data_IF_020429808638
#
_entry.id   IF_020429808638
#
_cell.length_a   1.000
_cell.length_b   1.000
_cell.length_c   1.000
_cell.angle_alpha   90.00
_cell.angle_beta   90.00
_cell.angle_gamma   90.00
#
_symmetry.space_group_name_H-M   'P 1'
#
loop_
_entity.id
_entity.type
_entity.pdbx_description
1 polymer ?
#
# COMPACT_ATOMS: atom_id res chain seq x y z
N UNK A 1 -44.31 2.47 -49.28
CA UNK A 1 -45.33 3.84 -48.79
C UNK A 1 -44.56 4.57 -47.60
N UNK A 2 -43.81 5.27 -48.14
CA UNK A 2 -44.22 6.80 -48.26
C UNK A 2 -43.95 7.44 -46.64
N UNK A 3 -43.53 8.67 -45.97
CA UNK A 3 -42.56 9.36 -46.53
C UNK A 3 -41.76 10.00 -45.52
N UNK A 4 -40.47 10.40 -45.46
CA UNK A 4 -40.38 11.70 -46.32
C UNK A 4 -40.58 12.82 -45.26
N UNK A 5 -39.91 13.36 -44.18
CA UNK A 5 -40.47 15.03 -44.00
C UNK A 5 -39.00 15.53 -43.42
N UNK A 6 -38.14 16.24 -44.47
CA UNK A 6 -37.68 17.38 -44.19
C UNK A 6 -38.40 18.67 -43.86
N UNK A 7 -37.21 19.17 -43.11
CA UNK A 7 -37.51 20.67 -42.51
C UNK A 7 -36.45 21.74 -42.25
N UNK A 8 -36.36 22.17 -43.99
CA UNK A 8 -35.27 23.27 -43.21
C UNK A 8 -35.44 24.66 -42.76
N UNK A 9 -34.83 25.01 -41.72
CA UNK A 9 -35.15 26.39 -41.59
C UNK A 9 -33.22 26.76 -41.35
N UNK A 10 -33.06 28.13 -42.62
CA UNK A 10 -31.89 28.80 -42.49
C UNK A 10 -32.18 30.18 -42.19
N UNK A 11 -31.55 31.08 -41.12
CA UNK A 11 -31.18 32.30 -40.89
C UNK A 11 -30.02 32.75 -39.91
N UNK A 12 -29.17 32.96 -40.20
CA UNK A 12 -28.45 34.38 -40.88
C UNK A 12 -28.12 35.39 -39.78
N UNK A 13 -26.82 35.16 -39.47
CA UNK A 13 -25.98 36.30 -38.90
C UNK A 13 -26.17 37.32 -38.19
N UNK A 14 -25.85 37.51 -36.88
CA UNK A 14 -25.09 38.89 -36.22
C UNK A 14 -23.85 38.68 -35.48
N UNK A 15 -22.39 39.18 -35.63
CA UNK A 15 -22.19 40.77 -35.72
C UNK A 15 -22.13 41.22 -34.72
N UNK A 16 -21.61 40.84 -33.24
CA UNK A 16 -20.67 41.83 -32.68
C UNK A 16 -19.18 41.53 -32.08
N UNK A 17 -18.70 42.02 -32.32
CA UNK A 17 -17.05 42.52 -32.03
C UNK A 17 -17.57 42.98 -30.43
N UNK A 18 -16.91 42.09 -29.34
CA UNK A 18 -16.99 42.62 -28.31
C UNK A 18 -16.19 43.22 -27.75
N UNK A 19 -15.61 44.31 -27.66
CA UNK A 19 -14.28 44.63 -26.86
C UNK A 19 -13.92 43.44 -25.36
N UNK A 20 -12.34 43.55 -26.05
CA UNK A 20 -11.64 42.58 -24.46
C UNK A 20 -11.52 44.21 -23.81
N UNK A 21 -11.79 43.10 -22.23
CA UNK A 21 -11.90 43.71 -20.80
C UNK A 21 -10.73 42.59 -20.71
N UNK A 22 -9.62 43.23 -20.50
CA UNK A 22 -8.49 42.52 -19.61
C UNK A 22 -8.57 42.64 -18.79
N UNK A 23 -9.33 41.90 -17.34
CA UNK A 23 -8.96 41.71 -16.03
C UNK A 23 -7.86 41.34 -15.74
N UNK A 24 -6.99 41.79 -15.53
CA UNK A 24 -5.84 41.20 -14.94
C UNK A 24 -6.49 40.63 -13.49
N UNK A 25 -6.96 39.85 -13.56
CA UNK A 25 -6.88 38.76 -12.40
C UNK A 25 -5.74 38.59 -11.99
N UNK A 26 -5.14 39.70 -11.02
CA UNK A 26 -3.93 38.95 -9.96
C UNK A 26 -4.39 37.58 -9.52
N UNK A 27 -3.79 36.54 -10.25
CA UNK A 27 -4.35 34.88 -9.25
C UNK A 27 -3.03 35.14 -8.56
N UNK A 28 -3.22 35.50 -7.13
CA UNK A 28 -1.92 35.02 -6.33
C UNK A 28 -2.19 33.15 -6.57
N UNK A 29 -1.36 32.59 -7.39
CA UNK A 29 -1.00 31.29 -6.98
C UNK A 29 -1.02 30.48 -6.18
N UNK A 30 -2.13 30.40 -5.26
CA UNK A 30 -2.12 28.61 -4.31
C UNK A 30 -1.54 28.03 -4.61
N UNK A 31 0.03 27.99 -4.71
CA UNK A 31 0.67 26.75 -5.22
C UNK A 31 0.77 25.90 -4.21
N UNK A 32 -0.57 25.29 -4.21
CA UNK A 32 -0.54 23.79 -3.06
C UNK A 32 0.85 23.14 -3.10
N UNK A 33 1.76 23.87 -2.35
CA UNK A 33 3.16 23.01 -1.71
C UNK A 33 2.62 21.58 -1.33
N UNK A 34 2.75 20.70 -1.95
CA UNK A 34 2.23 19.48 -1.52
C UNK A 34 3.57 18.80 -1.60
N UNK A 35 4.56 19.65 -0.69
CA UNK A 35 5.96 19.15 -0.22
C UNK A 35 5.46 18.73 1.35
N UNK A 36 5.25 17.60 1.76
CA UNK A 36 5.38 16.84 2.57
C UNK A 36 7.06 17.49 3.42
N UNK A 37 6.89 17.97 4.99
CA UNK A 37 7.97 18.21 5.90
C UNK A 37 9.10 17.48 5.15
N UNK A 38 10.12 17.30 4.63
CA UNK A 38 11.43 16.68 4.87
C UNK A 38 12.08 16.70 6.49
N UNK A 39 12.49 15.56 6.68
CA UNK A 39 13.20 15.25 7.85
C UNK A 39 14.57 15.07 7.55
N UNK A 40 15.82 15.52 8.06
CA UNK A 40 16.94 15.21 7.96
C UNK A 40 17.72 13.34 7.74
N UNK A 41 18.53 13.18 6.97
CA UNK A 41 18.33 11.41 6.99
C UNK A 41 19.29 11.08 8.23
N UNK A 42 19.63 11.55 9.11
CA UNK A 42 19.75 10.90 10.34
C UNK A 42 18.76 11.21 11.28
N UNK A 43 18.21 10.61 11.42
CA UNK A 43 16.63 10.29 12.59
C UNK A 43 16.92 9.85 13.49
N UNK A 44 17.18 10.23 14.85
CA UNK A 44 16.59 9.46 16.20
C UNK A 44 15.69 8.89 16.23
N UNK A 45 14.46 9.45 15.67
CA UNK A 45 13.22 9.45 15.89
C UNK A 45 13.03 7.79 14.84
N UNK A 46 13.31 7.28 14.07
CA UNK A 46 13.33 5.81 13.57
C UNK A 46 13.70 4.95 14.04
N UNK A 47 13.56 3.60 14.74
CA UNK A 47 13.89 2.32 15.30
C UNK A 47 13.42 1.41 14.22
N UNK A 48 14.16 0.53 14.50
CA UNK A 48 13.63 -0.82 13.06
C UNK A 48 14.12 -2.19 14.32
N UNK A 49 13.01 -2.92 13.76
CA UNK A 49 13.61 -4.52 14.65
C UNK A 49 13.01 -5.29 13.27
N UNK A 50 14.25 -6.27 13.22
CA UNK A 50 13.52 -7.47 12.12
C UNK A 50 13.59 -8.88 13.08
N UNK A 51 12.42 -9.35 12.12
CA UNK A 51 12.23 -10.91 12.65
C UNK A 51 12.04 -11.68 11.51
N UNK A 52 12.88 -12.52 11.50
CA UNK A 52 12.67 -13.54 10.64
C UNK A 52 12.12 -14.60 10.59
N UNK A 53 12.26 -15.72 11.80
CA UNK A 53 11.05 -16.69 12.01
C UNK A 53 10.07 -16.01 13.34
N UNK A 54 8.97 -15.78 13.22
CA UNK A 54 8.16 -15.73 14.15
C UNK A 54 7.81 -17.43 14.83
N UNK A 55 7.61 -16.78 16.44
CA UNK A 55 7.35 -17.77 17.68
C UNK A 55 6.20 -18.75 17.06
N UNK A 56 5.02 -17.32 17.32
CA UNK A 56 3.90 -18.06 16.88
C UNK A 56 3.06 -18.91 15.50
N UNK A 57 2.32 -19.97 15.88
CA UNK A 57 1.52 -20.07 14.93
C UNK A 57 0.51 -19.01 13.85
N UNK A 58 0.21 -18.91 12.68
CA UNK A 58 -0.01 -17.89 12.29
C UNK A 58 0.20 -16.50 11.69
N UNK A 59 1.79 -16.25 12.59
CA UNK A 59 2.34 -14.91 12.60
C UNK A 59 3.32 -14.79 11.10
N UNK A 60 3.35 -13.75 10.40
CA UNK A 60 4.01 -13.20 9.50
C UNK A 60 5.80 -13.57 9.81
N UNK A 61 6.41 -14.15 8.88
CA UNK A 61 8.21 -14.31 8.94
C UNK A 61 8.48 -13.23 8.32
N UNK A 62 9.60 -12.40 8.64
CA UNK A 62 10.35 -11.95 7.39
C UNK A 62 9.55 -10.26 7.79
N UNK A 63 9.60 -9.99 9.06
CA UNK A 63 9.03 -8.55 9.57
C UNK A 63 9.49 -7.34 9.98
N UNK A 64 9.97 -6.37 9.28
CA UNK A 64 10.13 -4.98 10.22
C UNK A 64 9.41 -4.51 10.77
N UNK A 65 8.92 -4.61 11.60
CA UNK A 65 8.79 -3.46 12.65
C UNK A 65 9.78 -1.90 12.40
N UNK A 66 9.03 -0.96 12.68
CA UNK A 66 9.07 0.28 12.66
C UNK A 66 8.64 1.30 13.22
N UNK A 67 9.20 1.36 14.40
CA UNK A 67 9.12 2.29 15.65
C UNK A 67 9.64 3.53 15.11
N UNK A 68 8.11 4.71 15.33
CA UNK A 68 7.79 6.06 14.81
C UNK A 68 7.97 7.01 16.20
N UNK A 69 8.99 7.63 16.47
CA UNK A 69 8.92 8.34 17.47
C UNK A 69 8.46 10.19 17.53
N UNK A 70 8.23 10.46 15.99
CA UNK A 70 8.01 11.55 15.04
C UNK A 70 6.26 11.63 15.76
N UNK A 71 5.87 12.98 16.15
CA UNK A 71 4.49 13.79 16.74
C UNK A 71 3.86 13.20 15.87
N UNK A 72 3.89 12.49 14.30
CA UNK A 72 3.09 12.86 13.18
C UNK A 72 3.32 11.15 12.46
N UNK A 73 2.66 10.87 11.37
CA UNK A 73 2.39 10.23 10.85
C UNK A 73 3.75 10.29 9.71
N UNK A 74 4.67 9.49 8.86
CA UNK A 74 6.00 9.59 8.58
C UNK A 74 5.84 8.39 7.01
N UNK A 75 6.34 8.91 5.95
CA UNK A 75 6.52 7.84 4.71
C UNK A 75 7.74 8.31 5.07
N UNK A 76 8.86 6.97 4.86
CA UNK A 76 9.59 6.82 4.64
C UNK A 76 10.56 5.89 3.68
N UNK A 77 11.45 6.21 2.79
CA UNK A 77 12.61 6.01 1.98
C UNK A 77 13.72 5.14 2.34
N UNK A 78 13.74 3.57 2.45
CA UNK A 78 14.33 2.65 2.97
C UNK A 78 15.10 1.99 2.08
N UNK A 79 16.74 2.04 2.57
CA UNK A 79 17.67 1.12 1.70
C UNK A 79 18.02 -0.55 2.92
N UNK A 80 18.22 -1.48 2.64
CA UNK A 80 18.41 -2.78 3.10
C UNK A 80 19.70 -3.43 2.83
N UNK A 81 20.52 -3.67 3.84
CA UNK A 81 21.08 -4.81 3.28
C UNK A 81 21.34 -6.08 4.42
N UNK A 82 21.17 -7.38 3.62
CA UNK A 82 20.69 -8.07 4.19
C UNK A 82 22.13 -9.08 4.69
N UNK A 83 21.72 -9.74 6.25
CA UNK A 83 23.00 -10.14 6.76
C UNK A 83 22.68 -11.47 7.24
N UNK A 84 23.84 -12.06 7.44
CA UNK A 84 23.97 -13.67 7.48
C UNK A 84 23.74 -13.64 9.58
N UNK A 85 24.03 -14.97 10.08
CA UNK A 85 23.88 -15.01 11.54
C UNK A 85 25.20 -14.74 12.03
N UNK A 86 26.56 -14.37 10.72
CA UNK A 86 27.67 -13.59 11.43
C UNK A 86 27.39 -11.92 11.47
N UNK A 87 26.27 -11.76 11.41
CA UNK A 87 25.94 -10.25 11.09
C UNK A 87 26.80 -9.54 9.80
N UNK A 88 27.58 -10.40 8.85
CA UNK A 88 28.13 -10.18 7.63
C UNK A 88 27.00 -9.63 6.34
N UNK A 89 27.30 -8.75 5.20
CA UNK A 89 26.77 -8.67 4.56
C UNK A 89 26.81 -9.83 3.13
N UNK A 90 25.10 -9.24 2.83
CA UNK A 90 24.77 -10.75 1.86
C UNK A 90 24.64 -9.87 0.57
N UNK A 91 25.95 -10.00 -0.51
CA UNK A 91 25.79 -8.60 -1.33
C UNK A 91 25.48 -9.28 -2.44
N UNK A 92 24.85 -10.54 -2.52
CA UNK A 92 23.69 -11.22 -3.71
C UNK A 92 22.80 -11.49 -3.45
N UNK A 93 22.27 -11.11 -1.75
CA UNK A 93 20.97 -11.10 -1.54
C UNK A 93 20.23 -9.80 -1.56
N UNK A 94 19.10 -9.61 -2.48
CA UNK A 94 18.32 -8.52 -2.73
C UNK A 94 17.29 -8.52 -1.79
N UNK A 95 17.12 -7.28 -1.29
CA UNK A 95 16.10 -7.13 0.25
C UNK A 95 14.97 -5.82 -1.13
N UNK A 96 13.89 -6.44 -0.86
CA UNK A 96 12.34 -5.84 -1.17
C UNK A 96 11.24 -6.10 -0.20
N UNK A 97 10.31 -4.57 -0.10
CA UNK A 97 9.63 -4.93 0.71
C UNK A 97 8.35 -5.02 0.07
N UNK A 98 6.82 -5.34 0.78
CA UNK A 98 5.64 -5.76 -0.05
C UNK A 98 4.97 -4.27 0.41
N UNK A 99 4.76 -3.78 1.57
CA UNK A 99 4.41 -2.52 1.83
C UNK A 99 4.64 -0.95 1.08
N UNK A 100 6.11 -1.24 0.75
CA UNK A 100 6.82 -0.34 -0.24
C UNK A 100 7.55 0.34 1.03
N UNK A 101 8.03 0.42 2.30
CA UNK A 101 9.40 1.25 2.72
C UNK A 101 10.17 1.26 2.17
N UNK A 102 10.36 0.46 0.73
CA UNK A 102 11.66 0.48 -0.05
C UNK A 102 11.31 1.47 -1.32
N UNK A 103 10.39 2.00 -0.96
CA UNK A 103 9.36 3.01 -2.06
C UNK A 103 8.72 4.13 -1.79
N UNK A 104 8.83 4.03 -0.64
CA UNK A 104 8.11 5.51 -0.54
C UNK A 104 6.93 5.78 -0.33
N UNK A 105 6.55 4.25 -0.22
CA UNK A 105 4.21 4.44 -0.12
C UNK A 105 3.83 3.85 0.76
N UNK A 106 4.62 3.22 2.43
CA UNK A 106 4.20 2.90 3.04
C UNK A 106 3.89 3.95 4.36
N UNK A 107 3.12 4.47 5.15
CA UNK A 107 2.78 5.28 5.71
C UNK A 107 2.88 4.38 7.03
N UNK A 108 4.22 5.16 8.42
CA UNK A 108 3.98 4.36 9.87
C UNK A 108 3.45 5.50 10.60
N UNK A 109 2.66 5.03 11.34
CA UNK A 109 2.40 5.96 12.22
C UNK A 109 2.79 6.14 13.68
N UNK A 110 2.96 7.52 13.78
CA UNK A 110 3.12 7.30 15.44
C UNK A 110 2.73 6.08 16.46
N UNK A 111 4.25 5.68 16.95
CA UNK A 111 4.66 4.35 17.88
C UNK A 111 4.99 3.12 17.01
N UNK A 112 3.64 3.18 15.90
CA UNK A 112 4.17 1.29 15.47
C UNK A 112 3.82 1.82 14.05
N UNK A 113 4.80 0.90 12.93
CA UNK A 113 4.26 0.53 11.62
C UNK A 113 4.72 -0.77 11.60
N UNK A 114 4.39 -1.62 10.57
CA UNK A 114 5.06 -2.74 9.85
C UNK A 114 5.40 -2.94 8.76
N UNK A 115 6.56 -3.38 7.74
CA UNK A 115 6.53 -4.09 6.78
C UNK A 115 6.70 -5.47 6.47
N UNK A 116 6.79 -6.26 5.58
CA UNK A 116 7.14 -7.25 5.26
C UNK A 116 8.58 -7.46 4.32
N UNK A 117 9.62 -8.20 4.13
CA UNK A 117 10.55 -8.28 3.85
C UNK A 117 10.59 -9.73 3.34
N UNK A 118 11.14 -8.81 1.63
CA UNK A 118 11.41 -10.66 0.81
C UNK A 118 12.31 -10.28 0.59
N UNK A 119 13.22 -11.36 0.82
CA UNK A 119 14.63 -11.99 -0.15
C UNK A 119 14.59 -12.22 -1.24
N UNK A 120 15.91 -11.94 -2.25
CA UNK A 120 15.68 -12.79 -3.09
C UNK A 120 17.27 -13.03 -4.21
N UNK A 121 18.06 -14.42 -4.14
CA UNK A 121 19.11 -14.68 -4.91
C UNK A 121 19.67 -15.59 -4.10
N UNK A 122 20.83 -16.29 -4.31
CA UNK A 122 21.99 -17.09 -3.52
C UNK A 122 21.83 -16.61 -2.26
N UNK A 123 21.52 -17.86 -1.18
CA UNK A 123 21.27 -17.57 0.31
C UNK A 123 20.43 -17.24 1.04
N UNK A 124 19.16 -16.34 0.29
CA UNK A 124 17.92 -15.82 0.45
C UNK A 124 17.18 -16.58 2.08
N UNK A 125 17.62 -17.62 2.15
CA UNK A 125 17.08 -18.43 3.93
C UNK A 125 17.83 -17.97 4.51
N UNK A 126 19.38 -17.70 4.37
CA UNK A 126 20.30 -18.05 5.11
C UNK A 126 20.57 -16.54 6.03
N UNK A 127 19.65 -15.43 5.53
CA UNK A 127 18.89 -14.41 6.25
C UNK A 127 18.27 -14.41 7.80
N UNK A 128 19.58 -13.83 8.62
CA UNK A 128 19.25 -13.61 10.07
C UNK A 128 19.08 -12.18 10.23
N UNK A 129 19.51 -11.48 9.67
CA UNK A 129 19.13 -9.82 10.29
C UNK A 129 19.11 -9.07 9.06
N UNK A 130 19.10 -7.70 8.97
CA UNK A 130 18.82 -6.97 8.35
C UNK A 130 19.25 -5.07 8.76
N UNK A 131 20.42 -4.82 8.30
CA UNK A 131 21.05 -3.20 8.34
C UNK A 131 20.05 -2.32 7.53
N UNK A 132 19.40 -1.25 8.61
CA UNK A 132 18.32 -0.69 7.57
C UNK A 132 19.52 0.92 7.51
N UNK A 133 18.94 1.41 6.21
CA UNK A 133 19.50 2.94 6.24
C UNK A 133 18.20 3.84 5.58
N UNK A 134 18.14 4.90 6.54
CA UNK A 134 17.11 6.07 6.16
C UNK A 134 17.83 6.99 4.97
N UNK A 135 17.04 6.37 3.75
CA UNK A 135 17.25 7.85 2.45
C UNK A 135 16.46 9.15 2.64
N UNK A 136 15.21 8.65 3.01
CA UNK A 136 14.11 9.83 3.03
C UNK A 136 13.23 9.77 4.23
N UNK A 137 12.76 11.03 4.58
CA UNK A 137 11.45 10.78 5.59
C UNK A 137 10.90 11.89 5.70
N UNK A 138 9.41 11.81 5.13
CA UNK A 138 8.15 12.80 4.76
C UNK A 138 7.24 12.94 6.24
N UNK A 139 6.97 14.35 6.07
CA UNK A 139 5.43 14.12 6.95
C UNK A 139 4.24 13.38 6.64
N UNK A 140 3.40 12.15 6.62
CA UNK A 140 2.65 11.99 5.55
C UNK A 140 1.42 12.77 5.15
N UNK A 141 0.40 12.15 4.58
CA UNK A 141 -0.73 12.95 4.29
C UNK A 141 -1.61 11.88 3.32
N UNK A 142 -2.62 11.57 4.10
CA UNK A 142 -3.24 12.25 5.51
C UNK A 142 -2.27 11.54 6.42
N UNK A 143 -2.82 12.22 7.56
CA UNK A 143 -1.93 11.65 9.16
C UNK A 143 -2.72 10.72 9.24
N UNK A 144 -2.06 9.58 9.77
CA UNK A 144 -3.01 8.65 10.67
C UNK A 144 -2.85 8.60 12.32
N UNK A 145 -3.46 8.95 12.70
CA UNK A 145 -3.29 9.11 14.41
C UNK A 145 -2.86 7.93 15.59
N UNK A 146 -1.93 8.87 16.16
CA UNK A 146 -1.73 7.48 17.39
C UNK A 146 -2.40 6.22 18.27
N UNK A 147 -2.24 5.55 17.80
CA UNK A 147 -3.07 4.46 18.11
C UNK A 147 -4.02 3.73 17.31
N UNK A 148 -3.89 4.14 15.79
CA UNK A 148 -5.37 3.54 15.26
C UNK A 148 -4.83 2.18 14.63
N UNK A 149 -5.85 1.57 15.04
CA UNK A 149 -6.44 0.09 15.01
C UNK A 149 -6.01 -0.17 13.43
N UNK A 150 -5.89 -1.29 12.86
CA UNK A 150 -5.23 -1.75 11.74
C UNK A 150 -6.55 -2.24 10.93
N UNK A 151 -6.62 -1.98 9.54
CA UNK A 151 -8.12 -1.97 8.73
C UNK A 151 -8.25 -3.03 8.85
N UNK A 152 -9.41 -4.35 9.18
CA UNK A 152 -9.71 -5.25 8.98
C UNK A 152 -9.45 -6.02 7.01
N UNK A 153 -9.63 -7.17 6.35
CA UNK A 153 -10.03 -7.21 5.11
C UNK A 153 -10.54 -8.68 5.21
N UNK A 154 -11.75 -8.81 4.77
CA UNK A 154 -12.96 -9.61 4.53
C UNK A 154 -12.91 -10.31 2.66
N UNK A 155 -12.55 -11.34 2.47
CA UNK A 155 -12.54 -12.03 1.01
C UNK A 155 -13.86 -12.16 0.74
N UNK A 156 -14.99 -11.54 -0.09
CA UNK A 156 -16.04 -11.68 -0.66
C UNK A 156 -16.37 -12.02 -2.02
N UNK A 157 -17.31 -13.05 -2.54
CA UNK A 157 -17.83 -13.86 -3.35
C UNK A 157 -18.47 -12.26 -4.63
N UNK A 158 -18.91 -13.24 -6.22
CA UNK A 158 -19.24 -12.44 -6.61
C UNK A 158 -21.04 -11.84 -5.92
N UNK A 159 -21.52 -12.54 -5.38
CA UNK A 159 -22.78 -12.20 -4.53
C UNK A 159 -22.30 -10.81 -3.35
N UNK A 160 -21.27 -11.34 -2.77
CA UNK A 160 -20.95 -10.21 -1.67
C UNK A 160 -21.25 -11.31 -0.47
N UNK A 161 -21.04 -12.14 -0.94
CA UNK A 161 -21.07 -13.41 0.60
C UNK A 161 -19.77 -13.36 1.09
N UNK A 162 -19.81 -13.69 2.28
CA UNK A 162 -18.29 -14.00 3.04
C UNK A 162 -17.53 -15.67 2.44
N UNK A 163 -16.46 -15.35 2.21
CA UNK A 163 -15.89 -16.49 2.47
C UNK A 163 -14.53 -16.59 2.85
N UNK A 164 -13.58 -18.25 2.59
CA UNK A 164 -12.50 -18.11 3.17
C UNK A 164 -11.36 -17.63 2.31
N UNK A 165 -10.42 -16.84 2.45
CA UNK A 165 -9.31 -16.50 2.02
C UNK A 165 -8.40 -16.98 1.27
N UNK A 166 -8.41 -18.20 1.52
CA UNK A 166 -8.20 -19.35 0.50
C UNK A 166 -8.96 -20.23 -0.80
N UNK A 167 -10.06 -19.74 -0.45
CA UNK A 167 -11.17 -19.80 -1.48
C UNK A 167 -11.38 -18.52 -3.26
N UNK A 168 -11.61 -18.68 -3.90
CA UNK A 168 -11.84 -18.30 -5.14
C UNK A 168 -12.58 -16.54 -4.26
N UNK A 169 -12.28 -15.62 -4.16
CA UNK A 169 -12.65 -14.36 -4.20
C UNK A 169 -12.84 -13.56 -5.57
N UNK A 170 -13.95 -12.76 -5.51
CA UNK A 170 -14.18 -11.66 -6.35
C UNK A 170 -14.13 -9.98 -6.04
N UNK A 171 -14.18 -10.31 -4.69
CA UNK A 171 -14.29 -8.78 -3.91
C UNK A 171 -13.51 -9.15 -2.13
N UNK A 172 -13.26 -7.93 -2.30
CA UNK A 172 -12.31 -7.38 -0.85
C UNK A 172 -13.31 -6.60 -0.02
N UNK A 173 -13.78 -6.48 1.42
CA UNK A 173 -14.18 -6.25 2.77
C UNK A 173 -13.48 -5.51 3.36
N UNK A 174 -12.88 -4.69 3.24
CA UNK A 174 -12.18 -3.42 4.07
C UNK A 174 -13.46 -2.90 5.23
N UNK A 175 -12.78 -3.11 6.33
CA UNK A 175 -13.26 -2.51 7.41
C UNK A 175 -12.51 -1.48 8.39
N UNK A 176 -12.89 0.02 8.93
CA UNK A 176 -12.02 0.40 9.66
C UNK A 176 -12.52 0.68 10.75
N UNK A 177 -11.98 0.16 11.68
CA UNK A 177 -12.55 0.23 13.27
C UNK A 177 -12.58 1.85 13.66
N UNK A 178 -10.90 2.63 13.32
CA UNK A 178 -11.40 4.01 13.90
C UNK A 178 -12.49 4.95 13.50
N UNK A 179 -12.17 6.02 14.36
CA UNK A 179 -12.98 7.19 14.63
C UNK A 179 -12.94 8.29 13.86
N UNK A 180 -11.58 7.92 12.19
CA UNK A 180 -11.67 8.95 11.63
C UNK A 180 -11.04 7.92 10.17
N UNK A 181 -11.53 8.65 9.30
CA UNK A 181 -11.30 7.83 7.66
C UNK A 181 -9.74 7.47 7.56
N UNK A 182 -9.32 6.56 6.69
CA UNK A 182 -8.09 6.24 6.95
C UNK A 182 -7.59 5.61 5.00
N UNK A 183 -6.61 5.71 4.61
CA UNK A 183 -6.03 5.53 3.15
C UNK A 183 -5.42 4.36 3.50
N UNK A 184 -5.73 3.13 2.70
CA UNK A 184 -4.74 1.80 2.64
C UNK A 184 -4.65 1.14 1.23
N UNK A 185 -3.66 0.68 0.91
CA UNK A 185 -3.63 -0.26 0.02
C UNK A 185 -3.80 -1.65 0.78
N UNK A 186 -4.24 -2.49 -0.58
CA UNK A 186 -4.43 -3.85 0.00
C UNK A 186 -3.49 -4.72 -1.37
N UNK A 187 -3.03 -5.45 -0.38
CA UNK A 187 -1.84 -7.03 -1.44
C UNK A 187 -2.45 -8.13 -0.51
N UNK A 188 -2.77 -9.11 -1.82
CA UNK A 188 -2.53 -10.51 -2.33
C UNK A 188 -1.39 -11.14 -1.71
N UNK A 189 -1.03 -11.41 -1.00
CA UNK A 189 0.21 -12.13 -0.29
C UNK A 189 0.30 -13.88 -0.67
N UNK A 190 1.30 -14.44 -1.50
CA UNK A 190 1.48 -15.71 -2.00
C UNK A 190 2.51 -15.90 -0.90
N UNK A 191 2.86 -16.80 -0.23
CA UNK A 191 4.20 -17.47 0.66
C UNK A 191 4.43 -18.65 0.31
N UNK A 192 5.43 -18.82 -0.01
CA UNK A 192 6.28 -20.51 0.24
C UNK A 192 5.59 -21.30 1.54
N UNK A 193 6.11 -22.80 1.20
CA UNK A 193 6.17 -23.68 2.71
C UNK A 193 7.64 -24.27 2.35
N UNK A 194 8.29 -23.47 3.20
CA UNK A 194 9.48 -24.40 3.08
C UNK A 194 9.85 -25.45 4.31
N UNK A 195 11.13 -25.87 4.44
CA UNK A 195 10.84 -27.00 5.00
C UNK A 195 10.87 -26.73 6.56
N UNK A 196 10.51 -27.31 7.53
CA UNK A 196 11.00 -26.78 9.22
C UNK A 196 12.28 -26.56 9.42
N UNK A 197 12.33 -25.08 10.20
CA UNK A 197 13.50 -24.68 10.64
C UNK A 197 14.01 -23.33 9.82
N UNK A 198 13.31 -23.63 8.27
CA UNK A 198 13.44 -22.22 7.67
C UNK A 198 12.20 -21.10 7.81
N UNK A 199 12.86 -19.99 7.35
CA UNK A 199 11.83 -19.09 7.39
C UNK A 199 10.60 -18.78 5.98
N UNK A 200 9.52 -18.93 6.45
CA UNK A 200 8.67 -18.47 5.25
C UNK A 200 8.81 -17.25 4.52
N UNK A 201 8.49 -17.14 3.09
CA UNK A 201 8.52 -16.11 2.94
C UNK A 201 7.85 -15.40 1.75
N UNK A 202 7.21 -14.05 1.82
CA UNK A 202 6.11 -14.07 0.64
C UNK A 202 6.79 -14.13 -1.11
N UNK A 203 6.48 -14.98 -1.84
CA UNK A 203 6.40 -15.32 -2.79
C UNK A 203 6.17 -14.55 -4.02
N UNK A 204 4.85 -13.96 -3.78
CA UNK A 204 4.20 -13.03 -4.62
C UNK A 204 3.69 -11.98 -4.00
N UNK A 205 3.54 -11.02 -4.31
CA UNK A 205 2.89 -9.82 -3.95
C UNK A 205 1.53 -9.61 -5.29
N UNK A 206 0.75 -9.36 -5.21
CA UNK A 206 -0.18 -8.75 -5.90
C UNK A 206 -1.26 -7.83 -5.51
N UNK A 207 -1.21 -6.03 -5.27
CA UNK A 207 -1.90 -5.27 -5.22
C UNK A 207 -3.31 -5.48 -5.68
N UNK A 208 -4.29 -5.73 -5.07
CA UNK A 208 -5.97 -5.64 -4.86
C UNK A 208 -6.08 -4.19 -5.02
N UNK A 209 -6.80 -3.52 -6.12
CA UNK A 209 -6.91 -2.10 -6.59
C UNK A 209 -6.21 -1.22 -6.42
N UNK A 210 -6.29 0.10 -5.80
CA UNK A 210 -5.57 1.14 -5.98
C UNK A 210 -5.35 2.04 -4.77
N UNK A 211 -5.20 3.12 -4.06
CA UNK A 211 -5.24 3.79 -2.84
C UNK A 211 -6.86 3.75 -2.54
N UNK A 212 -7.24 2.67 -1.86
CA UNK A 212 -8.73 3.38 -1.08
C UNK A 212 -8.72 4.10 0.37
N UNK A 213 -9.42 5.16 0.20
CA UNK A 213 -10.32 5.67 1.63
C UNK A 213 -10.90 4.42 2.20
N UNK A 214 -11.42 4.15 3.04
CA UNK A 214 -11.87 3.72 4.21
C UNK A 214 -12.68 4.73 5.24
N UNK A 215 -14.55 4.75 5.11
CA UNK A 215 -14.53 5.53 5.78
C UNK A 215 -14.91 5.49 7.31
N UNK A 216 -14.67 6.41 8.46
CA UNK A 216 -14.56 6.35 10.04
C UNK A 216 -15.44 5.13 10.12
N UNK A 217 -15.43 4.10 11.44
CA UNK A 217 -16.25 3.53 11.69
C UNK A 217 -17.26 2.54 10.25
N UNK A 218 -16.45 2.25 9.51
CA UNK A 218 -17.48 1.87 8.33
C UNK A 218 -16.30 0.83 7.72
N UNK A 219 -16.89 0.75 6.38
CA UNK A 219 -16.38 -0.11 5.43
C UNK A 219 -16.67 0.81 3.91
N UNK A 220 -15.42 0.10 2.78
CA UNK A 220 -15.45 -0.06 1.62
C UNK A 220 -15.08 -1.56 0.69
N UNK A 221 -15.92 -1.49 -0.42
CA UNK A 221 -15.90 -2.72 -1.14
C UNK A 221 -14.72 -3.00 -1.98
N UNK A 222 -13.54 -3.22 -2.38
CA UNK A 222 -12.78 -3.13 -3.85
C UNK A 222 -13.12 -4.72 -4.46
N UNK A 223 -13.22 -4.36 -5.50
CA UNK A 223 -13.45 -5.26 -6.78
C UNK A 223 -11.91 -5.78 -7.12
N UNK A 224 -12.13 -7.43 -7.45
CA UNK A 224 -10.62 -7.76 -7.88
C UNK A 224 -10.79 -7.86 -9.31
N UNK A 225 -9.61 -7.60 -9.93
CA UNK A 225 -9.74 -7.23 -11.42
C UNK A 225 -8.28 -7.40 -11.96
N UNK A 226 -8.33 -8.20 -13.41
CA UNK A 226 -7.25 -8.29 -13.37
C UNK A 226 -5.99 -8.80 -13.05
N UNK A 227 -4.19 -8.83 -12.82
CA UNK A 227 -3.85 -9.21 -12.04
C UNK A 227 -4.05 -9.84 -10.82
N UNK A 228 -5.05 -8.90 -10.16
CA UNK A 228 -5.42 -9.59 -8.91
C UNK A 228 -6.29 -10.80 -8.98
N UNK A 229 -6.68 -10.54 -9.80
CA UNK A 229 -8.05 -11.81 -10.35
C UNK A 229 -7.25 -13.26 -10.89
N UNK A 230 -6.50 -12.98 -11.28
CA UNK A 230 -5.21 -13.85 -11.96
C UNK A 230 -4.59 -14.16 -10.75
N UNK A 231 -4.13 -14.00 -10.42
CA UNK A 231 -3.25 -14.19 -8.78
C UNK A 231 -4.04 -15.34 -8.08
N UNK A 232 -5.11 -14.76 -7.44
CA UNK A 232 -6.16 -15.40 -7.00
C UNK A 232 -6.88 -16.42 -7.58
N UNK A 233 -7.12 -16.56 -8.69
CA UNK A 233 -7.53 -17.93 -9.14
C UNK A 233 -6.89 -19.13 -9.49
N UNK A 234 -5.12 -18.78 -9.60
CA UNK A 234 -3.92 -19.58 -9.70
C UNK A 234 -3.45 -19.66 -8.23
N UNK A 235 -3.44 -19.33 -6.75
CA UNK A 235 -3.71 -19.74 -5.96
C UNK A 235 -4.58 -20.24 -5.18
N UNK A 236 -5.85 -19.99 -5.20
CA UNK A 236 -7.29 -20.42 -4.66
C UNK A 236 -6.56 -22.24 -4.06
N UNK A 237 -7.25 -21.89 -3.38
CA UNK A 237 -7.20 -23.67 -2.83
C UNK A 237 -5.68 -24.53 -2.91
N UNK A 238 -4.70 -23.44 -2.84
CA UNK A 238 -3.05 -23.90 -3.04
C UNK A 238 -2.37 -23.43 -1.58
N UNK A 239 -1.30 -22.67 -1.74
CA UNK A 239 -0.50 -22.35 -1.15
C UNK A 239 -0.96 -21.45 0.68
N UNK A 240 -0.20 -21.47 1.01
CA UNK A 240 -0.76 -20.21 2.38
C UNK A 240 -0.58 -18.87 1.97
N UNK A 241 -1.88 -18.79 1.85
CA UNK A 241 -2.39 -16.58 1.35
C UNK A 241 -2.83 -16.08 2.40
N UNK A 242 -2.73 -14.55 2.10
CA UNK A 242 -2.90 -13.47 3.13
C UNK A 242 -3.45 -12.47 1.85
N UNK A 243 -4.53 -11.68 3.16
CA UNK A 243 -4.66 -10.53 2.44
C UNK A 243 -5.00 -9.61 3.64
N UNK A 244 -4.12 -8.67 3.14
CA UNK A 244 -3.55 -7.31 3.84
C UNK A 244 -3.69 -6.09 3.46
N UNK A 245 -4.28 -5.23 4.42
CA UNK A 245 -4.47 -3.48 4.11
C UNK A 245 -3.09 -3.23 4.76
N UNK A 246 -3.13 -2.08 4.17
CA UNK A 246 -1.47 -1.05 4.74
C UNK A 246 -2.15 0.58 4.99
N UNK A 247 -1.35 1.10 6.06
CA UNK A 247 -1.36 3.21 5.64
C UNK A 247 -0.61 2.79 4.56
N UNK A 248 -1.00 3.81 3.85
CA UNK A 248 -0.10 4.12 2.11
C UNK A 248 -0.50 5.81 1.56
N UNK A 249 -0.07 6.28 0.85
CA UNK A 249 -0.92 7.26 0.46
C UNK A 249 -0.22 7.37 -1.30
#
# INVERSE_FOLDING_TARGET
MRGIAVFRRRTAVVGGAVVALGVLVAGCGLQEAAGGREFGPASSDLSFSYTGISSGDDTINQTLEIHNTYRQSVVTLLSFTALDRAHQPMPKVKVSTVYGSDRGTLVSPYGYGMDILRFSGPGEHEVADVQVRVDKVVAAAPQVVAGAEPVTTQALDAAGREISRFERFSRVRLTNPNAWPVYVRVAYLVYDQPPEGQSQQVVSVTPIGGLTRVPSHGSTTIEVKNAAATAIARNSRGPAVSIKAYYSQ
#
